data_IF_798657882751
#
_entry.id   IF_798657882751
#
_cell.length_a   1.000
_cell.length_b   1.000
_cell.length_c   1.000
_cell.angle_alpha   90.00
_cell.angle_beta   90.00
_cell.angle_gamma   90.00
#
_symmetry.space_group_name_H-M   'P 1'
#
loop_
_entity.id
_entity.type
_entity.pdbx_description
1 polymer ?
#
# COMPACT_ATOMS: atom_id res chain seq x y z
N UNK A 1 -2.41 31.22 14.99
CA UNK A 1 -3.31 29.67 15.22
C UNK A 1 -3.34 29.83 13.63
N UNK A 2 -2.99 28.22 12.95
CA UNK A 2 -2.77 27.99 11.49
C UNK A 2 -2.90 26.75 11.47
N UNK A 3 -2.62 26.07 12.56
CA UNK A 3 -3.01 24.93 12.25
C UNK A 3 -3.79 24.03 12.51
N UNK A 4 -5.20 24.44 13.37
CA UNK A 4 -6.45 23.80 13.24
C UNK A 4 -6.87 23.46 12.02
N UNK A 5 -6.72 24.96 10.84
CA UNK A 5 -7.64 25.13 9.62
C UNK A 5 -6.97 23.61 8.48
N UNK A 6 -5.60 23.72 8.44
CA UNK A 6 -5.23 22.62 7.93
C UNK A 6 -5.69 21.31 8.41
N UNK A 7 -5.95 20.97 9.22
CA UNK A 7 -6.05 19.87 10.00
C UNK A 7 -7.10 19.23 9.78
N UNK A 8 -8.47 20.49 9.50
CA UNK A 8 -9.63 20.71 9.61
C UNK A 8 -9.98 19.65 8.02
N UNK A 9 -9.43 20.75 7.27
CA UNK A 9 -9.39 19.90 5.51
C UNK A 9 -8.68 19.08 5.60
N UNK A 10 -7.79 18.51 6.18
CA UNK A 10 -7.34 16.73 6.05
C UNK A 10 -7.70 15.76 6.76
N UNK A 11 -8.68 16.24 7.66
CA UNK A 11 -10.19 15.12 8.23
C UNK A 11 -11.32 15.24 7.28
N UNK A 12 -11.66 16.24 6.75
CA UNK A 12 -12.87 16.48 5.28
C UNK A 12 -12.41 15.38 4.05
N UNK A 13 -11.10 15.70 3.80
CA UNK A 13 -10.48 14.75 3.08
C UNK A 13 -9.94 13.70 3.13
N UNK A 14 -10.17 13.34 4.08
CA UNK A 14 -9.84 11.41 4.85
C UNK A 14 -11.35 10.71 4.67
N UNK A 15 -12.34 11.61 5.09
CA UNK A 15 -13.53 11.30 4.91
C UNK A 15 -14.25 11.22 3.34
N UNK A 16 -13.65 12.30 3.02
CA UNK A 16 -14.05 11.88 1.14
C UNK A 16 -12.96 10.82 0.50
N UNK A 17 -12.78 10.10 1.13
CA UNK A 17 -11.83 8.66 0.54
C UNK A 17 -10.67 9.34 0.24
N UNK A 18 -10.04 10.81 0.14
CA UNK A 18 -8.95 11.17 -1.09
C UNK A 18 -7.54 10.48 0.35
N UNK A 19 -7.01 9.47 -0.56
CA UNK A 19 -6.11 8.94 -0.53
C UNK A 19 -4.64 9.72 -0.25
N UNK A 20 -4.41 10.22 0.90
CA UNK A 20 -2.92 11.18 0.97
C UNK A 20 -1.85 10.31 1.03
N UNK A 21 -1.00 10.67 0.13
CA UNK A 21 0.40 9.73 0.22
C UNK A 21 0.97 9.98 -0.87
N UNK A 22 2.43 9.44 -1.20
CA UNK A 22 2.35 8.89 -2.69
C UNK A 22 1.57 7.49 -3.37
N UNK A 23 1.06 7.62 -4.26
CA UNK A 23 0.11 7.00 -5.33
C UNK A 23 0.93 5.84 -5.24
N UNK A 24 0.83 4.52 -4.32
CA UNK A 24 1.26 2.97 -4.48
C UNK A 24 0.93 2.80 -5.97
N UNK A 25 1.92 3.15 -7.16
CA UNK A 25 1.89 2.20 -8.34
C UNK A 25 1.88 0.80 -8.17
N UNK A 26 2.00 0.28 -6.64
CA UNK A 26 2.03 -0.96 -6.98
C UNK A 26 0.83 -1.88 -6.55
N UNK A 27 0.23 -2.71 -7.01
CA UNK A 27 -0.90 -3.28 -7.66
C UNK A 27 -0.97 -4.33 -6.40
N UNK A 28 -1.22 -4.13 -4.99
CA UNK A 28 -0.94 -4.93 -3.97
C UNK A 28 -1.90 -6.07 -4.28
N UNK A 29 -2.68 -6.13 -4.61
CA UNK A 29 -3.76 -7.16 -5.21
C UNK A 29 -2.89 -8.87 -6.00
N UNK A 30 -2.07 -7.97 -6.87
CA UNK A 30 -1.38 -8.86 -7.79
C UNK A 30 -0.32 -9.32 -6.67
N UNK A 31 0.29 -8.88 -6.06
CA UNK A 31 1.31 -9.48 -5.04
C UNK A 31 0.40 -10.69 -4.29
N UNK A 32 -0.36 -10.14 -3.33
CA UNK A 32 -1.81 -10.99 -2.70
C UNK A 32 -1.82 -12.10 -3.53
N UNK A 33 -2.11 -11.98 -4.58
CA UNK A 33 -2.62 -13.63 -5.55
C UNK A 33 -1.55 -14.37 -6.12
N UNK A 34 -0.02 -13.76 -6.29
CA UNK A 34 0.93 -14.31 -6.75
C UNK A 34 1.22 -15.15 -5.17
N UNK A 35 0.77 -14.78 -4.11
CA UNK A 35 1.72 -15.22 -2.65
C UNK A 35 0.86 -16.02 -2.64
N UNK A 36 -0.79 -16.25 -2.59
CA UNK A 36 -1.56 -17.23 -2.60
C UNK A 36 -1.71 -18.23 -3.61
N UNK A 37 -1.00 -18.20 -4.44
CA UNK A 37 -0.97 -19.00 -5.75
C UNK A 37 0.40 -20.31 -5.00
N UNK A 38 1.02 -19.49 -4.07
CA UNK A 38 2.58 -20.33 -3.13
C UNK A 38 3.52 -19.59 -4.31
N UNK A 39 3.75 -19.11 -4.89
CA UNK A 39 4.12 -18.48 -5.14
C UNK A 39 5.25 -17.74 -4.60
N UNK A 40 6.95 -17.74 -4.53
CA UNK A 40 7.68 -17.65 -3.76
C UNK A 40 7.99 -15.97 -3.95
N UNK A 41 8.63 -15.48 -2.55
CA UNK A 41 8.72 -13.93 -2.67
C UNK A 41 9.95 -13.56 -3.65
N UNK A 42 10.77 -14.14 -3.56
CA UNK A 42 11.45 -14.04 -4.88
C UNK A 42 10.68 -13.71 -6.36
N UNK A 43 10.64 -14.50 -6.98
CA UNK A 43 9.92 -14.61 -7.92
C UNK A 43 8.79 -13.73 -7.94
N UNK A 44 8.10 -13.19 -6.98
CA UNK A 44 7.39 -12.21 -7.38
C UNK A 44 7.85 -10.81 -7.14
N UNK A 45 9.26 -10.75 -6.75
CA UNK A 45 10.45 -9.73 -7.03
C UNK A 45 10.13 -9.42 -8.70
N UNK A 46 11.10 -10.44 -9.21
CA UNK A 46 11.04 -10.46 -10.00
C UNK A 46 10.41 -9.77 -10.95
N UNK A 47 8.91 -10.84 -11.03
CA UNK A 47 8.13 -10.42 -12.00
C UNK A 47 7.35 -9.04 -11.94
N UNK A 48 7.34 -8.57 -10.69
CA UNK A 48 6.37 -7.22 -10.26
C UNK A 48 7.70 -5.88 -10.30
N UNK A 49 9.22 -6.49 -10.64
CA UNK A 49 10.36 -5.48 -10.00
C UNK A 49 10.04 -4.16 -8.85
N UNK A 50 9.62 -4.99 -7.94
CA UNK A 50 9.25 -4.53 -6.42
C UNK A 50 10.75 -4.74 -5.41
N UNK A 51 10.54 -3.91 -4.80
CA UNK A 51 11.78 -4.28 -3.13
C UNK A 51 11.04 -5.57 -2.63
N UNK A 52 11.81 -6.12 -1.63
CA UNK A 52 11.49 -7.18 -0.95
C UNK A 52 10.64 -6.88 0.17
N UNK A 53 11.24 -6.02 0.71
CA UNK A 53 10.22 -5.43 1.49
C UNK A 53 8.99 -4.50 1.52
N UNK A 54 8.95 -4.04 0.28
CA UNK A 54 7.20 -4.26 -0.51
C UNK A 54 6.68 -5.54 -0.27
N UNK A 55 7.13 -6.54 -0.75
CA UNK A 55 6.11 -7.56 -0.57
C UNK A 55 5.82 -7.95 0.84
N UNK A 56 6.47 -8.14 1.45
CA UNK A 56 6.41 -8.44 3.06
C UNK A 56 5.87 -7.95 4.21
N UNK A 57 5.07 -6.40 3.05
CA UNK A 57 4.79 -5.61 3.69
C UNK A 57 3.60 -5.89 3.42
N UNK A 58 3.35 -6.01 2.28
CA UNK A 58 1.74 -5.89 1.56
C UNK A 58 1.08 -7.44 2.18
N UNK A 59 2.01 -8.29 2.12
CA UNK A 59 1.69 -9.72 2.69
C UNK A 59 1.11 -9.92 4.62
N UNK A 60 2.24 -9.07 5.31
CA UNK A 60 1.95 -8.59 6.30
C UNK A 60 0.80 -7.79 6.73
N UNK A 61 0.62 -6.60 6.24
CA UNK A 61 -0.38 -5.39 5.73
C UNK A 61 -2.12 -6.40 5.61
N UNK A 62 -2.02 -7.76 5.04
CA UNK A 62 -3.07 -8.32 4.47
C UNK A 62 -3.41 -9.37 5.62
N UNK A 63 -3.03 -9.79 6.78
CA UNK A 63 -2.82 -10.79 8.11
C UNK A 63 -3.45 -10.36 9.27
N UNK A 64 -2.86 -9.06 9.14
CA UNK A 64 -4.22 -7.67 10.09
C UNK A 64 -5.50 -7.69 9.66
#
# INVERSE_FOLDING_TARGET
MRNQRINEGRQEAKLKGINFGRNRVIDREKVLSLHRQKIGATQIIHQLKIARSTVYKIVDESKG
#
